data_IF_738283426821
#
_entry.id   IF_738283426821
#
_cell.length_a   1.000
_cell.length_b   1.000
_cell.length_c   1.000
_cell.angle_alpha   90.00
_cell.angle_beta   90.00
_cell.angle_gamma   90.00
#
_symmetry.space_group_name_H-M   'P 1'
#
loop_
_entity.id
_entity.type
_entity.pdbx_description
1 polymer ?
#
# COMPACT_ATOMS: atom_id res chain seq x y z
N UNK A 1 14.44 4.52 16.35
CA UNK A 1 14.71 5.54 14.97
C UNK A 1 16.83 5.64 15.27
N UNK A 2 17.15 5.45 16.93
CA UNK A 2 18.59 6.07 16.90
C UNK A 2 19.33 4.95 16.39
N UNK A 3 18.97 3.60 16.45
CA UNK A 3 20.17 2.87 16.02
C UNK A 3 20.78 2.71 14.82
N UNK A 4 20.20 3.18 13.49
CA UNK A 4 20.50 2.84 12.39
C UNK A 4 20.83 4.07 12.06
N UNK A 5 20.66 5.18 12.08
CA UNK A 5 21.41 6.04 12.07
C UNK A 5 23.14 6.68 12.62
N UNK A 6 22.59 6.35 14.32
CA UNK A 6 24.10 6.43 14.82
C UNK A 6 24.92 5.41 13.64
N UNK A 7 24.75 4.46 14.23
CA UNK A 7 25.88 3.50 13.19
C UNK A 7 26.23 3.83 11.47
N UNK A 8 25.20 4.60 11.18
CA UNK A 8 26.14 5.11 10.08
C UNK A 8 26.29 6.66 9.62
N UNK A 9 25.73 7.25 10.88
CA UNK A 9 26.19 8.83 11.04
C UNK A 9 25.42 9.72 9.75
N UNK A 10 24.32 9.29 9.69
CA UNK A 10 22.74 9.99 9.19
C UNK A 10 22.33 10.72 9.56
N UNK A 11 22.83 12.24 9.26
CA UNK A 11 22.00 13.56 9.02
C UNK A 11 20.50 13.39 9.92
N UNK A 12 20.36 13.36 11.07
CA UNK A 12 18.35 13.38 11.32
C UNK A 12 18.27 14.86 11.17
N UNK A 13 17.39 15.16 10.92
CA UNK A 13 16.17 16.63 10.95
C UNK A 13 16.01 16.79 12.30
N UNK A 14 16.58 17.09 13.31
CA UNK A 14 15.97 16.82 14.91
C UNK A 14 15.37 18.01 15.39
N UNK A 15 15.80 19.15 14.54
CA UNK A 15 15.00 20.48 15.03
C UNK A 15 13.46 20.51 14.67
N UNK A 16 13.16 19.38 13.87
CA UNK A 16 11.76 19.59 13.37
C UNK A 16 10.64 19.64 14.73
N UNK A 17 9.56 20.44 14.30
CA UNK A 17 8.73 20.59 15.08
C UNK A 17 6.86 20.60 14.32
N UNK A 18 6.51 19.53 14.85
CA UNK A 18 5.21 19.02 14.30
C UNK A 18 4.06 19.99 13.68
N UNK A 19 3.19 20.42 12.73
CA UNK A 19 2.56 21.49 12.44
C UNK A 19 1.46 21.06 12.80
N UNK A 20 0.66 21.53 14.28
CA UNK A 20 -0.70 21.28 14.70
C UNK A 20 -1.62 21.36 14.30
N UNK A 21 -1.92 22.44 13.45
CA UNK A 21 -3.50 22.39 12.27
C UNK A 21 -3.22 21.95 11.03
N UNK A 22 -2.08 21.67 10.33
CA UNK A 22 -2.04 20.93 9.20
C UNK A 22 -2.47 19.34 9.83
N UNK A 23 -1.88 18.73 10.87
CA UNK A 23 -1.94 17.78 11.32
C UNK A 23 -3.31 17.37 11.78
N UNK A 24 -3.77 18.06 12.58
CA UNK A 24 -5.85 18.08 12.89
C UNK A 24 -6.02 17.80 11.42
N UNK A 25 -5.64 18.84 10.21
CA UNK A 25 -6.82 19.15 9.05
C UNK A 25 -6.08 17.76 8.10
N UNK A 26 -5.39 16.94 8.82
CA UNK A 26 -4.89 15.45 7.78
C UNK A 26 -5.42 14.21 8.45
N UNK A 27 -5.80 14.40 9.70
CA UNK A 27 -6.45 13.26 10.59
C UNK A 27 -7.66 13.61 10.12
N UNK A 28 -8.39 14.66 10.24
CA UNK A 28 -10.22 14.71 9.88
C UNK A 28 -10.72 14.37 8.82
N UNK A 29 -9.40 14.66 7.67
CA UNK A 29 -10.05 14.17 5.87
C UNK A 29 -9.75 13.12 5.98
N UNK A 30 -8.74 12.34 6.52
CA UNK A 30 -8.28 10.92 6.16
C UNK A 30 -9.04 10.40 6.97
N UNK A 31 -9.66 10.68 7.90
CA UNK A 31 -10.79 9.93 8.89
C UNK A 31 -12.03 9.79 7.74
N UNK A 32 -12.18 11.07 7.44
CA UNK A 32 -13.79 11.08 6.18
C UNK A 32 -13.62 10.25 5.46
N UNK A 33 -12.56 10.02 4.74
CA UNK A 33 -12.24 9.10 3.65
C UNK A 33 -12.36 7.60 4.20
N UNK A 34 -12.00 7.39 4.98
CA UNK A 34 -12.20 5.91 6.23
C UNK A 34 -13.90 5.74 6.37
N UNK A 35 -14.10 6.73 6.82
CA UNK A 35 -15.84 6.68 6.99
C UNK A 35 -16.68 5.95 5.54
N UNK A 36 -16.32 7.15 4.71
CA UNK A 36 -16.53 6.84 3.32
C UNK A 36 -16.36 5.45 2.75
N UNK A 37 -15.26 4.82 2.65
CA UNK A 37 -15.01 3.00 2.68
C UNK A 37 -15.68 2.53 3.35
N UNK A 38 -15.63 2.77 4.97
CA UNK A 38 -16.67 1.95 5.94
C UNK A 38 -18.08 1.58 5.19
N UNK A 39 -18.61 3.19 5.28
CA UNK A 39 -20.27 3.00 4.67
C UNK A 39 -20.27 2.22 3.60
N UNK A 40 -19.14 2.42 2.67
CA UNK A 40 -19.16 1.15 1.48
C UNK A 40 -19.56 0.29 0.94
N UNK A 41 -18.56 -0.15 2.53
CA UNK A 41 -18.18 -1.98 2.91
C UNK A 41 -19.25 -2.71 3.46
N UNK A 42 -20.12 -1.16 4.64
CA UNK A 42 -21.39 -1.69 5.40
C UNK A 42 -22.60 -2.20 4.75
N UNK A 43 -22.55 -1.61 3.02
CA UNK A 43 -23.91 -1.49 2.40
C UNK A 43 -23.71 -2.79 1.59
N UNK A 44 -22.07 -2.89 0.73
CA UNK A 44 -22.14 -3.97 0.54
C UNK A 44 -22.16 -5.09 1.37
N UNK A 45 -21.77 -5.33 2.21
CA UNK A 45 -22.18 -6.90 3.59
C UNK A 45 -23.63 -6.44 3.53
N UNK A 46 -23.89 -5.48 3.81
CA UNK A 46 -26.14 -5.77 4.28
C UNK A 46 -26.57 -6.35 2.48
N UNK A 47 -25.55 -6.42 1.54
CA UNK A 47 -26.10 -6.52 -0.15
C UNK A 47 -26.24 -7.94 0.10
N UNK A 48 -25.14 -8.71 0.14
CA UNK A 48 -24.23 -9.34 -0.37
C UNK A 48 -23.49 -10.64 0.74
N UNK A 49 -24.00 -10.39 1.93
CA UNK A 49 -23.48 -11.09 3.65
C UNK A 49 -22.02 -11.41 3.29
N UNK A 50 -21.31 -10.47 2.95
CA UNK A 50 -20.28 -11.08 2.40
C UNK A 50 -19.07 -9.71 3.65
N UNK A 51 -18.46 -9.37 4.69
CA UNK A 51 -17.76 -8.64 5.43
C UNK A 51 -16.51 -8.51 4.94
N UNK A 52 -16.22 -8.99 3.71
CA UNK A 52 -15.03 -8.43 3.02
C UNK A 52 -14.25 -7.90 3.39
N UNK A 53 -14.59 -6.46 2.61
CA UNK A 53 -14.72 -5.34 2.54
C UNK A 53 -14.20 -4.87 4.06
N UNK A 54 -14.48 -4.79 4.86
CA UNK A 54 -15.24 -4.32 6.53
C UNK A 54 -13.51 -5.29 7.10
N UNK A 55 -12.74 -6.47 6.78
CA UNK A 55 -12.03 -6.91 6.99
C UNK A 55 -10.74 -6.51 6.43
N UNK A 56 -10.60 -6.10 5.21
CA UNK A 56 -9.64 -5.69 4.02
C UNK A 56 -9.27 -4.33 4.86
N UNK A 57 -10.50 -3.47 5.29
CA UNK A 57 -10.14 -2.40 5.86
C UNK A 57 -9.19 -2.41 6.80
N UNK A 58 -9.67 -3.38 8.23
CA UNK A 58 -9.07 -3.79 9.38
C UNK A 58 -7.49 -4.09 9.00
N UNK A 59 -7.30 -4.82 8.31
CA UNK A 59 -6.27 -5.44 7.51
C UNK A 59 -5.28 -4.33 7.54
N UNK A 60 -5.86 -3.59 6.73
CA UNK A 60 -5.14 -1.93 5.92
C UNK A 60 -4.70 -1.18 7.13
N UNK A 61 -5.79 -0.94 8.74
CA UNK A 61 -5.28 -0.92 9.52
C UNK A 61 -4.03 -1.57 10.87
N UNK A 62 -3.50 -2.95 10.27
CA UNK A 62 -2.76 -3.55 10.90
C UNK A 62 -1.76 -3.32 10.32
N UNK A 63 -1.68 -3.29 8.67
CA UNK A 63 -0.51 -3.32 7.83
C UNK A 63 0.15 -1.87 7.99
N UNK A 64 0.13 -0.63 9.09
CA UNK A 64 0.82 0.02 9.86
C UNK A 64 1.41 -0.81 10.83
N UNK A 65 1.51 -1.47 11.01
CA UNK A 65 2.49 -2.40 11.62
C UNK A 65 4.10 -2.65 11.29
N UNK A 66 3.80 -2.22 9.80
CA UNK A 66 5.11 -2.17 9.12
C UNK A 66 5.58 -1.02 8.89
N UNK A 67 5.04 -0.21 9.13
CA UNK A 67 5.48 1.39 8.95
C UNK A 67 6.70 1.73 10.15
N UNK A 68 7.10 1.32 11.36
CA UNK A 68 8.90 1.28 11.61
C UNK A 68 9.64 0.90 10.79
N UNK A 69 9.38 -0.25 10.51
CA UNK A 69 10.56 -0.42 9.55
C UNK A 69 10.44 -0.03 8.13
N UNK A 70 9.35 0.90 7.50
CA UNK A 70 9.38 1.54 6.28
C UNK A 70 10.39 2.80 6.53
N UNK A 71 10.11 3.08 7.59
CA UNK A 71 10.92 5.00 8.26
C UNK A 71 12.16 4.51 8.56
N UNK A 72 12.35 3.44 8.96
CA UNK A 72 14.13 3.16 8.96
C UNK A 72 14.67 2.97 7.90
N UNK A 73 14.28 2.07 7.07
CA UNK A 73 14.62 1.61 5.61
C UNK A 73 14.75 2.70 4.57
N UNK A 74 13.68 3.15 4.77
CA UNK A 74 13.37 4.93 3.79
C UNK A 74 13.82 5.86 3.97
N UNK A 75 14.61 6.16 5.31
CA UNK A 75 15.18 7.27 5.83
C UNK A 75 14.10 7.92 6.29
N UNK A 76 12.80 7.94 6.51
CA UNK A 76 11.76 8.41 6.86
C UNK A 76 11.50 9.12 8.11
N UNK A 77 11.90 10.80 8.46
CA UNK A 77 11.48 11.10 9.79
C UNK A 77 10.26 11.55 10.23
N UNK A 78 9.49 11.32 11.26
CA UNK A 78 8.76 12.12 11.91
C UNK A 78 9.21 12.79 12.80
N UNK A 79 8.55 14.25 13.08
CA UNK A 79 9.08 14.84 14.31
C UNK A 79 8.39 14.87 15.11
N UNK A 80 9.12 14.31 16.82
CA UNK A 80 8.52 14.29 18.23
C UNK A 80 7.73 15.50 18.72
N UNK A 81 8.36 16.20 18.59
CA UNK A 81 7.70 17.91 19.60
C UNK A 81 6.45 17.79 18.89
N UNK A 82 5.03 17.82 19.58
CA UNK A 82 3.79 18.26 19.11
C UNK A 82 2.95 17.15 18.39
N UNK A 83 3.80 15.92 17.87
CA UNK A 83 2.77 14.79 16.98
C UNK A 83 1.86 14.21 18.00
N UNK A 84 0.61 13.48 17.52
CA UNK A 84 -0.17 13.10 17.94
C UNK A 84 0.47 11.56 17.87
N UNK A 85 0.86 10.92 18.64
CA UNK A 85 1.30 9.72 18.37
C UNK A 85 0.37 8.51 18.66
N UNK A 86 0.49 7.96 17.99
CA UNK A 86 -0.56 6.82 17.78
C UNK A 86 0.17 5.28 18.29
N UNK A 87 0.96 4.66 18.56
CA UNK A 87 1.99 4.23 19.27
C UNK A 87 3.37 4.55 19.00
N UNK A 88 4.51 3.96 19.59
CA UNK A 88 5.98 4.29 19.38
C UNK A 88 6.64 2.47 19.77
N UNK A 89 7.44 2.34 18.63
CA UNK A 89 8.59 0.90 18.94
C UNK A 89 9.93 1.78 18.04
N UNK A 90 10.14 1.90 17.10
CA UNK A 90 11.49 2.21 16.51
C UNK A 90 11.70 3.58 16.27
N UNK A 91 10.49 3.96 16.12
CA UNK A 91 9.92 5.46 16.04
C UNK A 91 8.69 6.01 16.78
N UNK A 92 8.31 7.25 16.67
CA UNK A 92 6.87 7.37 16.87
C UNK A 92 6.15 7.54 15.86
N UNK A 93 5.26 6.52 15.46
CA UNK A 93 3.83 6.77 14.62
C UNK A 93 3.11 7.51 14.70
N UNK A 94 2.31 8.44 13.65
CA UNK A 94 1.55 9.42 13.71
C UNK A 94 0.33 8.62 14.12
N UNK A 95 -0.35 9.51 14.86
CA UNK A 95 -2.10 8.73 14.73
C UNK A 95 -2.82 9.04 12.95
N UNK A 96 -2.60 10.28 12.00
CA UNK A 96 -2.41 10.20 11.15
C UNK A 96 -2.24 8.89 9.86
N UNK A 97 -1.14 8.42 10.31
CA UNK A 97 -0.97 7.00 9.54
C UNK A 97 -1.82 6.08 10.12
N UNK A 98 -2.64 5.64 10.58
CA UNK A 98 -3.60 4.85 10.72
C UNK A 98 -4.54 4.63 9.53
N UNK A 99 -5.32 6.25 9.18
CA UNK A 99 -6.32 6.65 8.22
C UNK A 99 -5.55 6.05 6.60
N UNK A 100 -4.47 6.18 6.80
CA UNK A 100 -3.99 6.01 5.28
C UNK A 100 -3.54 5.06 5.35
N UNK A 101 -2.79 4.13 6.51
CA UNK A 101 -3.06 3.01 5.80
C UNK A 101 -4.33 2.02 5.24
N UNK A 102 -5.81 2.07 6.57
CA UNK A 102 -6.89 1.92 5.85
C UNK A 102 -7.02 1.91 4.72
N UNK A 103 -6.67 3.52 4.17
CA UNK A 103 -7.19 3.80 2.50
C UNK A 103 -6.43 2.84 2.04
N UNK A 104 -5.16 3.08 2.09
CA UNK A 104 -4.22 2.56 1.01
C UNK A 104 -3.75 1.26 0.80
N UNK A 105 -3.82 0.42 1.65
CA UNK A 105 -3.57 -1.09 1.92
C UNK A 105 -5.00 -2.14 1.73
N UNK A 106 -5.76 -1.29 2.64
CA UNK A 106 -7.12 -1.82 2.79
C UNK A 106 -7.82 -1.45 1.62
N UNK A 107 -8.62 -0.27 1.56
CA UNK A 107 -9.67 0.47 0.69
C UNK A 107 -8.97 0.07 -0.80
N UNK A 108 -8.16 0.28 -1.36
CA UNK A 108 -7.56 -0.13 -2.96
C UNK A 108 -7.66 -1.36 -2.93
N UNK A 109 -7.12 -2.01 -2.29
CA UNK A 109 -7.04 -3.76 -2.26
C UNK A 109 -8.79 -4.25 -2.48
N UNK A 110 -9.73 -3.89 -1.35
CA UNK A 110 -10.82 -4.11 -1.76
C UNK A 110 -11.40 -3.19 -2.82
N UNK A 111 -11.44 -2.00 -3.29
CA UNK A 111 -11.57 -1.41 -4.83
C UNK A 111 -11.26 -2.63 -5.98
N UNK A 112 -9.98 -2.63 -6.00
CA UNK A 112 -9.26 -3.35 -6.80
C UNK A 112 -10.01 -4.39 -6.87
N UNK A 113 -10.18 -5.58 -5.95
CA UNK A 113 -11.07 -7.42 -5.60
C UNK A 113 -12.11 -6.86 -6.66
N UNK A 114 -13.15 -5.65 -6.29
CA UNK A 114 -14.55 -5.65 -6.31
C UNK A 114 -14.39 -5.22 -7.82
N UNK A 115 -13.55 -4.54 -8.70
CA UNK A 115 -13.19 -4.81 -10.57
C UNK A 115 -12.63 -6.03 -10.98
N UNK A 116 -12.17 -6.66 -10.19
CA UNK A 116 -11.09 -7.97 -10.84
C UNK A 116 -12.67 -8.49 -10.39
N UNK A 117 -13.69 -8.97 -9.88
CA UNK A 117 -14.38 -9.80 -9.42
C UNK A 117 -15.35 -9.69 -10.95
N UNK A 118 -15.61 -8.31 -11.36
CA UNK A 118 -16.70 -7.91 -12.67
C UNK A 118 -15.72 -8.95 -13.94
N UNK A 119 -14.78 -9.85 -14.01
CA UNK A 119 -14.46 -10.12 -15.07
C UNK A 119 -14.32 -9.71 -16.15
N UNK A 120 -14.23 -8.05 -16.21
CA UNK A 120 -14.34 -7.87 -17.39
C UNK A 120 -12.61 -6.95 -17.89
N UNK A 121 -11.93 -7.45 -16.91
CA UNK A 121 -10.33 -6.94 -16.55
C UNK A 121 -9.59 -6.72 -18.00
N UNK A 122 -8.66 -6.08 -18.33
CA UNK A 122 -8.35 -5.59 -19.68
C UNK A 122 -6.71 -5.33 -19.36
N UNK A 123 -5.29 -5.47 -19.87
CA UNK A 123 -4.35 -5.46 -19.54
C UNK A 123 -4.84 -3.36 -19.30
N UNK A 124 -5.14 -2.52 -20.38
CA UNK A 124 -5.30 -1.59 -20.34
C UNK A 124 -5.69 -0.88 -18.86
N UNK A 125 -7.03 -1.60 -18.69
CA UNK A 125 -7.70 -1.43 -17.14
C UNK A 125 -6.39 -1.53 -16.17
N UNK A 126 -5.89 -2.39 -16.01
CA UNK A 126 -5.18 -2.78 -15.06
C UNK A 126 -4.13 -1.46 -14.94
N UNK A 127 -3.39 -1.02 -16.10
CA UNK A 127 -2.26 0.22 -16.20
C UNK A 127 -2.94 1.01 -16.32
N UNK A 128 -3.83 1.58 -16.21
CA UNK A 128 -4.77 3.12 -15.81
C UNK A 128 -5.33 2.93 -13.86
N UNK A 129 -5.70 1.40 -13.69
CA UNK A 129 -5.66 1.47 -12.05
C UNK A 129 -4.59 1.64 -11.64
N UNK A 130 -3.02 0.86 -11.90
CA UNK A 130 -1.94 1.56 -11.25
C UNK A 130 -1.91 3.25 -11.13
N UNK A 131 -1.81 4.02 -12.22
CA UNK A 131 -1.75 5.19 -12.27
C UNK A 131 -2.68 5.93 -11.80
N UNK A 132 -4.51 5.54 -11.33
CA UNK A 132 -5.41 6.10 -10.53
C UNK A 132 -4.89 6.03 -9.16
N UNK A 133 -3.74 4.56 -8.45
CA UNK A 133 -3.11 4.54 -7.32
C UNK A 133 -1.66 5.29 -6.96
N UNK A 134 -1.51 5.34 -8.24
CA UNK A 134 -0.16 6.50 -8.21
C UNK A 134 -0.38 7.89 -7.54
N UNK A 135 -1.41 8.41 -8.52
CA UNK A 135 -1.98 9.81 -8.52
C UNK A 135 -3.18 9.87 -6.71
N UNK A 136 -3.51 9.26 -6.85
CA UNK A 136 -3.79 9.04 -5.12
C UNK A 136 -2.76 9.21 -3.85
N UNK A 137 -1.81 8.14 -4.02
CA UNK A 137 -0.35 8.04 -3.14
C UNK A 137 -0.17 9.78 -3.28
N UNK A 138 0.27 10.11 -4.68
CA UNK A 138 0.67 11.70 -4.79
C UNK A 138 -0.04 12.20 -3.70
N UNK A 139 -1.45 12.11 -4.11
CA UNK A 139 -2.51 13.66 -3.39
C UNK A 139 -2.89 13.26 -1.87
N UNK A 140 -2.12 12.07 -1.44
CA UNK A 140 -1.90 11.98 0.28
C UNK A 140 -0.10 12.37 0.48
N UNK A 141 0.23 12.28 -0.25
CA UNK A 141 1.83 12.15 0.80
C UNK A 141 2.74 13.53 0.10
N UNK A 142 2.29 14.33 -0.60
CA UNK A 142 2.75 15.28 -1.27
C UNK A 142 2.75 16.67 -0.45
N UNK A 143 1.23 16.59 0.12
CA UNK A 143 0.42 17.67 1.22
C UNK A 143 1.28 17.60 2.76
N UNK A 144 1.13 16.31 2.74
CA UNK A 144 1.83 15.59 4.62
C UNK A 144 3.17 16.07 3.98
N UNK A 145 4.14 15.99 3.06
CA UNK A 145 5.67 16.10 3.00
C UNK A 145 5.16 18.03 3.07
N UNK A 146 4.49 18.54 2.04
CA UNK A 146 4.82 19.87 2.18
C UNK A 146 4.39 20.90 3.53
N UNK A 147 3.29 20.11 3.98
CA UNK A 147 2.79 20.93 5.57
C UNK A 147 4.11 20.66 6.24
N UNK A 148 4.90 19.58 6.27
CA UNK A 148 6.00 19.43 7.15
C UNK A 148 5.49 18.25 8.51
N UNK A 149 4.87 17.28 8.05
CA UNK A 149 4.36 16.05 8.71
C UNK A 149 5.27 15.34 8.63
N UNK A 150 5.99 14.80 8.02
CA UNK A 150 7.24 14.15 7.73
C UNK A 150 8.24 14.79 7.06
N UNK A 151 9.76 14.26 7.02
CA UNK A 151 10.15 14.17 5.68
C UNK A 151 11.38 13.18 5.46
N UNK A 152 11.81 12.90 4.12
CA UNK A 152 12.76 12.28 3.71
C UNK A 152 14.07 12.42 4.13
N UNK A 153 15.27 12.25 4.63
CA UNK A 153 16.20 12.36 4.75
C UNK A 153 17.71 11.80 4.47
N UNK A 154 18.83 12.29 4.41
CA UNK A 154 20.09 11.08 3.75
C UNK A 154 21.32 11.91 3.93
N UNK A 155 22.43 11.53 3.58
CA UNK A 155 23.31 11.84 3.71
C UNK A 155 23.56 13.10 2.02
N UNK A 156 22.53 13.20 1.60
CA UNK A 156 22.10 13.90 0.25
C UNK A 156 21.46 14.24 0.00
N UNK A 157 21.08 14.87 -1.53
CA UNK A 157 19.41 15.59 -1.93
C UNK A 157 18.56 13.73 -2.19
N UNK A 158 17.31 13.70 -1.56
CA UNK A 158 16.45 12.54 -1.66
C UNK A 158 16.43 11.89 -3.42
N UNK A 159 16.86 11.03 -3.87
CA UNK A 159 16.83 10.97 -5.35
C UNK A 159 15.26 10.58 -5.63
N UNK A 160 15.13 11.03 -7.19
CA UNK A 160 14.04 11.29 -7.74
C UNK A 160 12.34 11.82 -7.09
N UNK A 161 13.15 13.06 -6.30
CA UNK A 161 12.06 13.54 -6.09
C UNK A 161 11.28 14.51 -6.19
N UNK A 162 10.03 14.36 -5.89
CA UNK A 162 8.80 15.90 -6.90
C UNK A 162 8.18 16.11 -5.71
N UNK A 163 8.45 17.48 -5.36
CA UNK A 163 7.41 17.98 -3.72
C UNK A 163 7.87 17.41 -2.50
N UNK A 164 9.14 16.69 -2.35
CA UNK A 164 9.82 16.15 -1.28
C UNK A 164 9.78 14.68 -1.60
N UNK A 165 8.38 14.30 -2.09
CA UNK A 165 8.14 12.76 -1.99
C UNK A 165 8.91 11.95 -3.08
N UNK A 166 9.83 10.67 -2.94
CA UNK A 166 10.11 9.86 -3.97
C UNK A 166 9.85 9.35 -4.52
N UNK A 167 9.68 9.22 -5.74
CA UNK A 167 9.20 8.64 -7.02
C UNK A 167 9.31 6.88 -6.81
N UNK A 168 10.13 6.49 -6.45
CA UNK A 168 10.42 4.94 -6.10
C UNK A 168 9.49 4.17 -5.07
N UNK A 169 8.95 5.17 -4.52
CA UNK A 169 7.52 4.74 -3.36
C UNK A 169 6.07 4.43 -4.14
N UNK A 170 5.67 5.05 -5.04
CA UNK A 170 4.90 4.52 -5.96
C UNK A 170 4.89 3.40 -6.33
N UNK A 171 6.37 2.65 -6.29
CA UNK A 171 6.14 1.38 -6.70
C UNK A 171 5.95 0.55 -5.54
N UNK A 172 6.90 0.76 -4.43
CA UNK A 172 6.86 0.54 -2.94
C UNK A 172 5.37 0.07 -2.46
N UNK A 173 4.62 1.34 -2.42
CA UNK A 173 3.28 1.48 -1.68
C UNK A 173 2.03 0.65 -2.65
N UNK A 174 2.20 1.19 -3.78
CA UNK A 174 1.04 0.18 -4.45
C UNK A 174 1.56 -1.28 -5.01
N UNK A 175 2.67 -1.93 -4.86
CA UNK A 175 2.55 -3.59 -5.33
C UNK A 175 1.79 -4.04 -3.84
N UNK A 176 2.18 -3.60 -2.84
CA UNK A 176 1.35 -4.43 -1.55
C UNK A 176 -0.19 -4.82 -2.10
N UNK A 177 -1.27 -3.67 -1.92
CA UNK A 177 -2.36 -3.87 -1.96
C UNK A 177 -2.69 -4.29 -3.66
N UNK A 178 -1.89 -4.80 -4.33
CA UNK A 178 -2.34 -4.85 -5.88
C UNK A 178 -1.86 -6.28 -5.76
N UNK A 179 -0.80 -6.74 -4.69
CA UNK A 179 -0.71 -8.28 -4.57
C UNK A 179 -1.82 -9.08 -3.77
N UNK A 180 -2.35 -8.29 -2.37
CA UNK A 180 -3.54 -8.52 -1.57
C UNK A 180 -5.03 -8.42 -2.97
N UNK A 181 -5.08 -7.55 -3.43
CA UNK A 181 -6.65 -8.04 -4.53
C UNK A 181 -6.17 -9.28 -5.70
N UNK A 182 -4.99 -9.28 -6.02
CA UNK A 182 -4.67 -10.82 -6.94
C UNK A 182 -5.06 -12.11 -6.38
N UNK A 183 -4.26 -12.16 -4.77
CA UNK A 183 -4.23 -13.26 -4.45
C UNK A 183 -5.96 -13.56 -3.83
N UNK A 184 -6.61 -12.63 -3.61
CA UNK A 184 -8.08 -12.93 -2.98
C UNK A 184 -8.96 -13.43 -4.34
N UNK A 185 -8.14 -12.61 -5.31
CA UNK A 185 -9.12 -12.83 -6.84
C UNK A 185 -8.76 -14.39 -7.59
N UNK A 186 -7.41 -14.52 -7.09
CA UNK A 186 -7.01 -16.52 -7.66
C UNK A 186 -7.28 -17.59 -6.69
N UNK A 187 -7.52 -17.10 -5.80
CA UNK A 187 -7.30 -18.08 -4.74
C UNK A 187 -9.00 -18.02 -3.88
N UNK A 188 -9.88 -17.92 -4.58
CA UNK A 188 -11.15 -17.42 -3.40
C UNK A 188 -11.62 -18.49 -2.85
N UNK A 189 -11.20 -19.63 -2.80
CA UNK A 189 -11.59 -20.87 -2.21
C UNK A 189 -10.88 -21.34 -0.62
N UNK A 190 -9.51 -20.62 -1.31
CA UNK A 190 -8.85 -20.81 0.45
C UNK A 190 -8.85 -20.18 1.23
N UNK A 191 -9.55 -18.72 0.95
CA UNK A 191 -9.90 -17.93 2.64
C UNK A 191 -11.41 -18.23 2.35
N UNK A 192 -11.94 -19.46 2.83
CA UNK A 192 -13.63 -19.67 3.39
C UNK A 192 -13.32 -20.50 4.48
N UNK A 193 -14.23 -20.93 5.26
CA UNK A 193 -14.76 -21.16 6.53
C UNK A 193 -13.47 -20.17 7.44
N UNK A 194 -13.17 -21.75 8.16
CA UNK A 194 -12.03 -21.09 9.26
C UNK A 194 -11.15 -20.04 9.41
N UNK A 195 -10.69 -19.91 7.69
CA UNK A 195 -9.60 -19.61 7.02
C UNK A 195 -9.62 -17.72 6.43
N UNK A 196 -11.56 -17.97 6.64
CA UNK A 196 -11.81 -16.72 5.97
C UNK A 196 -11.38 -15.41 6.94
N UNK A 197 -10.88 -15.30 8.16
CA UNK A 197 -9.91 -14.27 9.28
C UNK A 197 -9.32 -14.28 9.01
N UNK A 198 -8.18 -14.91 8.60
CA UNK A 198 -7.22 -14.77 7.98
C UNK A 198 -6.87 -13.61 6.82
N UNK A 199 -7.61 -13.71 6.01
CA UNK A 199 -7.54 -12.04 4.96
C UNK A 199 -7.12 -11.23 6.19
N UNK A 200 -7.47 -10.98 7.24
CA UNK A 200 -7.17 -9.51 7.88
C UNK A 200 -5.71 -9.25 7.94
N UNK A 201 -4.95 -10.43 7.97
CA UNK A 201 -3.52 -10.50 7.74
C UNK A 201 -2.75 -10.32 6.64
N UNK A 202 -3.31 -10.68 5.40
CA UNK A 202 -3.24 -10.08 4.09
C UNK A 202 -2.49 -9.09 4.07
N UNK A 203 -2.89 -7.41 3.76
CA UNK A 203 -2.71 -6.51 3.85
C UNK A 203 -1.33 -6.26 4.33
N UNK A 204 -1.02 -6.45 5.99
CA UNK A 204 0.32 -6.21 6.72
C UNK A 204 1.41 -7.70 5.44
N UNK A 205 0.77 -9.13 5.11
CA UNK A 205 1.88 -9.50 4.85
C UNK A 205 2.15 -9.23 2.94
N UNK A 206 1.85 -9.07 2.67
CA UNK A 206 1.96 -8.45 0.95
C UNK A 206 2.59 -7.07 1.29
N UNK A 207 1.79 -6.26 1.73
CA UNK A 207 3.07 -4.73 1.83
C UNK A 207 4.17 -5.21 2.29
N UNK A 208 4.37 -5.69 3.59
CA UNK A 208 6.20 -5.95 4.38
C UNK A 208 6.66 -6.90 3.26
N UNK A 209 6.30 -7.71 2.40
CA UNK A 209 6.79 -8.34 1.33
C UNK A 209 6.84 -8.14 0.24
N UNK A 210 5.87 -6.80 -0.41
CA UNK A 210 6.33 -6.30 -1.37
C UNK A 210 6.91 -4.99 -1.11
N UNK A 211 6.99 -4.27 -0.03
CA UNK A 211 7.70 -3.01 0.33
C UNK A 211 9.51 -3.52 0.30
N UNK A 212 9.55 -4.54 1.25
CA UNK A 212 11.17 -5.46 1.15
C UNK A 212 11.22 -5.72 -0.62
N UNK A 213 10.79 -6.38 -1.69
CA UNK A 213 11.03 -6.73 -2.35
C UNK A 213 11.80 -5.37 -3.21
N UNK A 214 10.76 -4.70 -3.78
CA UNK A 214 10.69 -3.61 -4.13
C UNK A 214 11.77 -2.14 -3.84
N UNK A 215 12.33 -2.11 -2.65
CA UNK A 215 12.75 -1.12 -2.12
C UNK A 215 13.96 -1.44 -1.98
N UNK A 216 14.13 -2.87 -1.67
CA UNK A 216 15.65 -3.76 -0.93
C UNK A 216 17.26 -2.54 -2.16
N UNK A 217 16.72 -2.66 -3.12
CA UNK A 217 17.91 -1.55 -4.03
C UNK A 217 18.05 -0.28 -3.69
N UNK A 218 17.17 0.52 -3.45
CA UNK A 218 17.30 2.17 -2.92
C UNK A 218 17.64 1.72 -1.34
N UNK A 219 17.16 1.31 -0.24
CA UNK A 219 17.12 1.11 0.86
C UNK A 219 18.63 0.48 1.12
N UNK A 220 19.13 -0.47 0.53
CA UNK A 220 20.87 -0.40 0.48
C UNK A 220 21.20 0.61 0.13
N UNK A 221 21.32 1.56 -1.33
CA UNK A 221 21.88 2.21 -1.50
C UNK A 221 22.02 3.74 -0.76
N UNK A 222 20.82 3.78 0.09
CA UNK A 222 20.07 4.66 1.30
C UNK A 222 21.34 4.78 2.45
N UNK A 223 20.97 3.17 2.95
CA UNK A 223 22.00 3.12 4.26
C UNK A 223 23.86 2.94 3.55
N UNK A 224 24.29 3.22 2.51
CA UNK A 224 25.85 2.86 2.38
C UNK A 224 26.18 3.82 2.67
N UNK A 225 27.75 4.03 3.31
CA UNK A 225 28.32 4.74 3.82
C UNK A 225 28.78 5.83 2.61
N UNK A 226 28.93 7.25 3.03
CA UNK A 226 29.44 7.80 1.69
C UNK A 226 28.69 7.47 0.69
N UNK A 227 27.64 7.19 0.47
CA UNK A 227 26.77 7.31 -0.73
C UNK A 227 27.16 8.18 -1.70
N UNK A 228 27.34 7.90 -2.97
CA UNK A 228 27.61 9.14 -3.98
C UNK A 228 25.65 9.04 -4.50
N UNK A 229 25.57 10.25 -5.28
CA UNK A 229 24.20 10.54 -5.82
C UNK A 229 23.83 9.26 -6.95
N UNK A 230 25.21 8.80 -7.90
CA UNK A 230 24.72 7.97 -8.62
C UNK A 230 24.45 6.58 -7.92
N UNK A 231 25.01 6.01 -6.65
CA UNK A 231 24.42 4.89 -5.91
C UNK A 231 23.32 5.13 -5.54
N UNK A 232 22.72 5.89 -5.11
CA UNK A 232 21.29 6.37 -4.91
C UNK A 232 20.18 6.77 -5.61
N UNK A 233 20.58 7.12 -6.83
CA UNK A 233 19.68 7.24 -8.22
C UNK A 233 19.61 5.48 -8.75
N UNK A 234 21.22 5.31 -8.79
CA UNK A 234 20.79 3.90 -9.43
C UNK A 234 19.77 2.63 -8.35
N UNK A 235 19.77 2.81 -6.97
CA UNK A 235 18.96 1.84 -6.53
C UNK A 235 17.63 2.67 -6.27
N UNK A 236 17.53 3.90 -6.86
CA UNK A 236 15.80 4.15 -6.96
C UNK A 236 15.65 3.65 -8.50
N UNK A 237 16.19 3.87 -9.46
CA UNK A 237 16.01 3.43 -10.67
C UNK A 237 16.18 1.61 -10.96
N UNK A 238 16.71 0.99 -10.16
CA UNK A 238 15.92 -0.35 -9.87
C UNK A 238 15.01 -0.75 -9.06
N UNK A 239 14.84 -0.05 -7.78
CA UNK A 239 13.61 -0.15 -7.63
C UNK A 239 12.20 0.06 -8.21
N UNK A 240 12.45 1.24 -9.20
CA UNK A 240 11.31 1.40 -10.02
C UNK A 240 10.96 0.30 -10.78
N UNK A 241 12.59 0.02 -11.32
CA UNK A 241 12.34 -1.75 -12.42
C UNK A 241 11.99 -2.78 -11.82
N UNK A 242 12.04 -2.79 -10.46
CA UNK A 242 11.73 -3.96 -9.69
C UNK A 242 10.43 -4.23 -9.63
N UNK A 243 9.47 -2.54 -9.45
CA UNK A 243 8.38 -2.42 -9.13
C UNK A 243 7.54 -2.60 -10.62
N UNK A 244 7.75 -2.09 -11.48
CA UNK A 244 7.61 -2.62 -13.35
C UNK A 244 7.40 -3.56 -13.26
N UNK A 245 8.78 -4.73 -13.22
CA UNK A 245 8.31 -5.99 -13.46
C UNK A 245 7.62 -6.96 -12.32
N UNK A 246 7.30 -6.29 -11.52
CA UNK A 246 6.64 -7.33 -10.61
C UNK A 246 4.88 -6.60 -10.49
N UNK A 247 4.76 -5.58 -10.90
CA UNK A 247 3.37 -5.31 -11.52
C UNK A 247 2.81 -5.53 -12.91
N UNK A 248 3.90 -5.70 -13.84
CA UNK A 248 3.65 -6.71 -15.21
C UNK A 248 2.93 -8.01 -14.97
N UNK A 249 4.36 -8.91 -13.88
CA UNK A 249 3.72 -10.35 -13.90
C UNK A 249 2.49 -10.43 -13.16
N UNK A 250 2.09 -9.92 -12.32
CA UNK A 250 0.63 -9.32 -11.39
C UNK A 250 -0.43 -9.53 -12.50
N UNK A 251 -0.09 -8.22 -13.42
CA UNK A 251 -1.43 -8.08 -14.29
C UNK A 251 -1.47 -9.60 -15.39
N UNK A 252 -0.18 -10.32 -15.94
CA UNK A 252 -0.47 -11.47 -16.34
C UNK A 252 -0.97 -12.39 -15.61
N UNK A 253 -0.87 -12.74 -14.50
CA UNK A 253 -1.27 -13.29 -13.83
C UNK A 253 -2.90 -13.24 -13.47
N UNK A 254 -3.40 -11.99 -12.83
CA UNK A 254 -4.73 -11.86 -13.28
C UNK A 254 -5.70 -11.78 -14.35
N UNK A 255 -5.02 -11.63 -15.47
CA UNK A 255 -5.62 -11.44 -16.78
C UNK A 255 -5.57 -13.21 -17.30
N UNK A 256 -4.66 -13.86 -16.80
CA UNK A 256 -4.65 -15.36 -17.13
C UNK A 256 -6.02 -15.81 -16.51
N UNK A 257 -6.11 -15.80 -15.08
CA UNK A 257 -6.93 -15.89 -14.14
C UNK A 257 -8.25 -15.55 -14.60
N UNK A 258 -8.45 -13.71 -15.45
CA UNK A 258 -9.87 -13.47 -15.17
C UNK A 258 -10.25 -14.49 -16.87
N UNK A 259 -9.25 -15.23 -17.98
CA UNK A 259 -9.39 -15.61 -19.18
C UNK A 259 -10.14 -16.99 -18.11
N UNK A 260 -9.54 -17.43 -17.59
CA UNK A 260 -10.14 -19.04 -17.02
C UNK A 260 -11.64 -18.97 -16.46
N UNK A 261 -11.56 -18.14 -15.76
CA UNK A 261 -13.35 -18.06 -15.23
C UNK A 261 -14.12 -17.85 -16.08
N UNK A 262 -13.86 -16.70 -16.98
CA UNK A 262 -14.49 -16.37 -18.14
C UNK A 262 -14.93 -17.75 -18.88
N UNK A 263 -14.05 -18.12 -19.07
CA UNK A 263 -14.69 -19.69 -20.25
C UNK A 263 -15.31 -20.29 -19.04
N UNK A 264 -14.45 -20.71 -17.96
CA UNK A 264 -15.69 -21.89 -16.85
C UNK A 264 -17.35 -21.33 -16.96
N UNK A 265 -17.51 -19.61 -17.01
CA UNK A 265 -18.75 -19.22 -16.77
C UNK A 265 -19.41 -19.78 -18.57
N UNK A 266 -18.90 -19.52 -19.11
CA UNK A 266 -19.27 -19.69 -20.32
C UNK A 266 -19.41 -21.42 -20.37
N UNK A 267 -19.23 -22.32 -20.43
CA UNK A 267 -19.48 -23.60 -20.48
C UNK A 267 -20.61 -23.79 -19.59
N UNK A 268 -20.27 -23.45 -18.10
CA UNK A 268 -21.48 -23.34 -17.14
C UNK A 268 -22.51 -22.48 -17.38
N UNK A 269 -23.03 -21.65 -18.72
CA UNK A 269 -24.31 -20.99 -19.59
C UNK A 269 -24.77 -22.18 -20.21
N UNK A 270 -23.82 -22.75 -20.96
CA UNK A 270 -24.37 -23.62 -22.28
C UNK A 270 -24.56 -25.34 -21.96
N UNK A 271 -24.33 -25.38 -20.62
CA UNK A 271 -24.97 -26.85 -19.94
C UNK A 271 -26.19 -26.51 -19.35
N UNK A 272 -27.98 -26.38 -20.07
CA UNK A 272 -28.75 -26.55 -19.41
C UNK A 272 -29.03 -27.46 -18.55
N UNK A 273 -29.10 -26.65 -17.09
CA UNK A 273 -29.68 -27.49 -16.26
C UNK A 273 -30.85 -28.64 -16.06
N UNK A 274 -29.42 -30.06 -16.54
CA UNK A 274 -30.37 -31.32 -15.96
C UNK A 274 -31.34 -31.21 -14.70
N UNK A 275 -31.27 -30.68 -14.25
CA UNK A 275 -32.18 -30.79 -12.87
C UNK A 275 -33.66 -30.64 -12.40
N UNK A 276 -34.37 -30.60 -14.07
CA UNK A 276 -35.48 -30.58 -14.08
C UNK A 276 -36.45 -31.50 -14.83
N UNK A 277 -35.84 -32.95 -14.24
CA UNK A 277 -36.97 -34.08 -14.45
C UNK A 277 -36.38 -35.28 -13.16
N UNK A 278 -37.02 -34.71 -12.08
CA UNK A 278 -37.38 -35.96 -11.37
C UNK A 278 -38.51 -35.40 -10.22
#
# INVERSE_FOLDING_TARGET
MFFATEQFNIPVPSDMVFPQVPQIAAEVVLWLVVAGFVIYAVREWRRTGSALGLVLLAGGGIALLNEPLDDILGLVHHPRPGQHVLFETMGPIPHWGLPTYIIFFGGIAYVLLAELRKLTFTPKAFWTGIAITFIADLLIEVPLLHFRLYTYFGYGDVPMSVGGFPLYWLFINTTGPILTAAILFAAPNYFRGWRAPLVIFLPLVTDTACSAAVGLPVYNALHTPGATAWVTWGGALASCAIGVVLLDAMARWIYARTRELQLQRDVDAAQPSQKETI
#
